data_IF_165038254462
#
_entry.id   IF_165038254462
#
_cell.length_a   1.000
_cell.length_b   1.000
_cell.length_c   1.000
_cell.angle_alpha   90.00
_cell.angle_beta   90.00
_cell.angle_gamma   90.00
#
_symmetry.space_group_name_H-M   'P 1'
#
loop_
_entity.id
_entity.type
_entity.pdbx_description
1 polymer ?
#
# COMPACT_ATOMS: atom_id res chain seq x y z
N UNK A 1 22.06 3.33 -7.03
CA UNK A 1 20.80 3.33 -7.54
C UNK A 1 19.60 4.91 -7.04
N UNK A 2 18.75 4.83 -7.86
CA UNK A 2 17.84 5.81 -7.25
C UNK A 2 17.27 5.99 -5.95
N UNK A 3 17.28 6.36 -5.18
CA UNK A 3 16.53 6.19 -3.61
C UNK A 3 15.72 7.50 -3.44
N UNK A 4 14.87 6.74 -2.69
CA UNK A 4 13.39 7.84 -2.60
C UNK A 4 13.32 8.58 -1.26
N UNK A 5 13.21 7.38 -0.20
CA UNK A 5 13.81 7.48 1.01
C UNK A 5 14.00 6.43 1.91
N UNK A 6 13.96 6.92 3.16
CA UNK A 6 14.39 5.89 4.47
C UNK A 6 13.05 5.47 5.01
N UNK A 7 12.03 4.61 4.72
CA UNK A 7 11.16 3.65 5.75
C UNK A 7 11.44 3.50 6.89
N UNK A 8 11.12 4.09 8.33
CA UNK A 8 11.22 3.56 9.63
C UNK A 8 10.11 2.13 9.65
N UNK A 9 9.03 2.39 8.88
CA UNK A 9 8.15 1.54 8.99
C UNK A 9 8.29 -0.26 8.94
N UNK A 10 9.47 -0.04 7.22
CA UNK A 10 9.85 -1.70 6.62
C UNK A 10 11.13 -1.15 7.55
N UNK A 11 11.73 -0.59 8.03
CA UNK A 11 12.84 -0.75 8.41
C UNK A 11 14.16 -1.33 7.50
N UNK A 12 14.03 -0.63 6.14
CA UNK A 12 14.57 -0.50 4.96
C UNK A 12 14.55 1.03 4.16
N UNK A 13 15.20 1.36 3.00
CA UNK A 13 14.98 2.31 2.49
C UNK A 13 14.55 1.51 1.18
N UNK A 14 13.71 2.60 0.76
CA UNK A 14 12.62 2.28 -0.86
C UNK A 14 13.14 3.33 -2.03
N UNK A 15 13.55 2.62 -2.75
CA UNK A 15 14.47 3.02 -3.87
C UNK A 15 14.06 2.42 -5.37
N UNK A 16 14.34 2.32 -6.37
CA UNK A 16 14.20 1.76 -7.74
C UNK A 16 13.68 -0.25 -7.50
N UNK A 17 14.22 -0.48 -7.00
CA UNK A 17 14.45 -2.15 -6.68
C UNK A 17 13.47 -2.63 -5.99
N UNK A 18 12.81 -1.87 -4.83
CA UNK A 18 11.86 -2.25 -3.89
C UNK A 18 10.87 -1.38 -3.95
N UNK A 19 10.82 -0.15 -5.11
CA UNK A 19 9.47 0.73 -5.22
C UNK A 19 8.30 -0.28 -5.53
N UNK A 20 7.98 -0.99 -6.70
CA UNK A 20 7.03 -2.52 -6.57
C UNK A 20 6.52 -2.78 -5.54
N UNK A 21 7.59 -3.32 -4.23
CA UNK A 21 6.55 -3.91 -3.66
C UNK A 21 6.47 -3.05 -2.27
N UNK A 22 7.08 -1.94 -2.35
CA UNK A 22 6.63 -0.97 -1.66
C UNK A 22 4.87 -0.64 -1.65
N UNK A 23 4.89 0.19 -2.98
CA UNK A 23 3.84 0.23 -3.75
C UNK A 23 2.40 -0.41 -3.51
N UNK A 24 2.84 -1.93 -3.97
CA UNK A 24 2.26 -2.91 -3.38
C UNK A 24 1.68 -2.92 -2.19
N UNK A 25 2.78 -3.01 -1.08
CA UNK A 25 2.48 -3.58 0.90
C UNK A 25 1.55 -1.94 1.24
N UNK A 26 1.37 -1.08 0.61
CA UNK A 26 0.72 0.68 0.89
C UNK A 26 -0.47 0.30 -0.16
N UNK A 27 -1.06 0.11 -0.86
CA UNK A 27 -1.80 -0.10 -1.69
C UNK A 27 -2.95 -1.09 -0.69
N UNK A 28 -2.04 -2.19 -0.70
CA UNK A 28 -2.95 -3.47 -0.25
C UNK A 28 -3.14 -3.20 1.35
N UNK A 29 -2.43 -2.48 2.26
CA UNK A 29 -2.88 -2.38 3.34
C UNK A 29 -3.83 -1.62 3.57
N UNK A 30 -4.25 -0.66 2.14
CA UNK A 30 -5.43 0.68 2.26
C UNK A 30 -6.71 -0.42 1.88
N UNK A 31 -6.56 -0.95 0.67
CA UNK A 31 -7.55 -1.72 0.51
C UNK A 31 -7.90 -2.52 2.14
N UNK A 32 -7.24 -3.47 2.74
CA UNK A 32 -7.43 -4.47 3.43
C UNK A 32 -8.09 -3.32 4.64
N UNK A 33 -7.69 -2.11 5.16
CA UNK A 33 -8.18 -1.35 5.90
C UNK A 33 -9.53 -0.93 5.82
N UNK A 34 -9.54 -0.26 4.11
CA UNK A 34 -11.08 -0.25 3.57
C UNK A 34 -12.74 -1.32 4.32
N UNK A 35 -11.73 -2.49 3.75
CA UNK A 35 -12.39 -3.38 3.79
C UNK A 35 -13.00 -3.60 5.03
N UNK A 36 -12.17 -3.72 6.10
CA UNK A 36 -12.19 -4.04 7.51
C UNK A 36 -13.40 -2.67 7.69
N UNK A 37 -12.83 -1.59 7.83
CA UNK A 37 -14.05 -0.61 7.97
C UNK A 37 -15.63 -0.84 7.25
N UNK A 38 -15.07 -1.64 6.24
CA UNK A 38 -17.07 -1.52 5.71
C UNK A 38 -17.27 -2.76 6.98
N UNK A 39 -17.15 -3.90 6.97
CA UNK A 39 -17.10 -5.10 7.88
C UNK A 39 -18.07 -4.78 9.22
N UNK A 40 -17.18 -3.59 9.82
CA UNK A 40 -17.05 -3.08 11.05
C UNK A 40 -18.45 -2.24 10.95
N UNK A 41 -19.10 -1.62 10.14
CA UNK A 41 -19.85 -0.33 9.73
C UNK A 41 -21.02 -1.11 9.71
N UNK A 42 -21.04 -2.12 9.42
CA UNK A 42 -22.25 -3.29 8.47
C UNK A 42 -22.29 -3.92 9.75
N UNK A 43 -21.36 -4.46 10.71
CA UNK A 43 -21.62 -5.06 12.29
C UNK A 43 -22.37 -3.88 13.39
N UNK A 44 -22.22 -2.60 13.01
CA UNK A 44 -21.98 -1.73 13.94
C UNK A 44 -23.63 -1.63 13.52
N UNK A 45 -24.30 -1.48 12.16
CA UNK A 45 -25.40 -1.14 11.60
C UNK A 45 -26.31 -2.10 12.24
N UNK A 46 -25.93 -3.57 12.01
CA UNK A 46 -26.74 -4.39 12.11
C UNK A 46 -27.34 -4.86 14.24
N UNK A 47 -26.30 -3.84 14.90
CA UNK A 47 -26.04 -3.52 16.17
C UNK A 47 -27.50 -2.82 16.25
N UNK A 48 -27.56 -1.30 16.15
CA UNK A 48 -28.17 -0.47 15.98
C UNK A 48 -30.09 -0.51 15.78
N UNK A 49 -29.67 -1.41 14.72
CA UNK A 49 -30.82 -1.66 13.89
C UNK A 49 -32.26 -3.08 14.44
N UNK A 50 -31.08 -3.95 15.13
CA UNK A 50 -31.72 -4.79 15.68
C UNK A 50 -31.36 -5.25 17.05
N UNK A 51 -31.53 -4.23 18.21
CA UNK A 51 -30.74 -4.04 19.66
C UNK A 51 -31.48 -5.67 20.35
N UNK A 52 -32.56 -6.09 19.75
CA UNK A 52 -33.75 -7.14 20.70
C UNK A 52 -32.60 -9.13 19.96
N UNK A 53 -32.24 -9.01 18.63
CA UNK A 53 -31.47 -9.77 18.36
C UNK A 53 -30.03 -10.35 18.66
N UNK A 54 -29.15 -8.91 19.26
CA UNK A 54 -28.02 -9.06 20.00
C UNK A 54 -28.33 -9.30 21.60
N UNK A 55 -29.32 -8.82 21.76
CA UNK A 55 -29.71 -9.16 23.26
C UNK A 55 -29.94 -10.61 23.81
N UNK A 56 -30.39 -11.30 22.39
CA UNK A 56 -31.15 -13.19 22.76
C UNK A 56 -29.76 -14.37 21.80
N UNK A 57 -29.43 -13.59 20.92
CA UNK A 57 -28.67 -14.58 20.58
C UNK A 57 -26.93 -14.46 21.58
N UNK A 58 -26.56 -13.56 22.28
CA UNK A 58 -25.51 -13.55 23.18
C UNK A 58 -25.82 -13.97 24.82
N UNK A 59 -26.25 -15.00 25.18
CA UNK A 59 -26.89 -15.03 26.24
C UNK A 59 -25.90 -14.20 27.55
N UNK A 60 -26.83 -13.38 28.33
CA UNK A 60 -26.09 -12.60 29.39
C UNK A 60 -24.82 -12.89 30.22
N UNK A 61 -23.71 -12.61 29.53
CA UNK A 61 -22.45 -12.15 29.89
C UNK A 61 -21.38 -11.10 29.85
N UNK A 62 -20.84 -11.17 30.92
CA UNK A 62 -19.67 -10.03 31.12
C UNK A 62 -19.31 -9.24 29.64
N UNK A 63 -19.49 -9.66 28.60
CA UNK A 63 -18.64 -9.38 27.13
C UNK A 63 -19.33 -8.30 26.41
N UNK A 64 -20.58 -7.97 26.13
CA UNK A 64 -21.01 -6.57 25.49
C UNK A 64 -20.21 -5.61 25.90
N UNK A 65 -19.98 -5.07 26.81
CA UNK A 65 -19.51 -3.11 26.54
C UNK A 65 -17.94 -3.54 26.04
N UNK A 66 -17.33 -5.09 26.42
CA UNK A 66 -15.69 -5.25 26.10
C UNK A 66 -15.90 -5.53 24.14
N UNK A 67 -17.00 -5.86 24.01
CA UNK A 67 -17.13 -6.04 22.02
C UNK A 67 -17.41 -4.83 21.54
N UNK A 68 -18.34 -4.04 22.50
CA UNK A 68 -18.52 -2.48 21.55
C UNK A 68 -16.84 -1.96 21.58
N UNK A 69 -16.25 -2.21 22.75
CA UNK A 69 -15.43 -0.83 23.15
C UNK A 69 -13.55 -1.74 21.59
N UNK A 70 -14.50 -3.03 21.33
CA UNK A 70 -13.10 -3.45 20.65
C UNK A 70 -13.56 -3.31 19.57
N UNK A 71 -15.01 -3.55 18.84
CA UNK A 71 -15.04 -2.78 17.76
C UNK A 71 -15.06 -1.01 17.21
N UNK A 72 -15.11 -0.14 18.23
CA UNK A 72 -14.61 1.60 18.14
C UNK A 72 -13.47 1.30 17.81
N UNK A 73 -12.44 0.52 18.77
CA UNK A 73 -10.92 0.93 18.34
C UNK A 73 -10.62 -0.03 17.46
N UNK A 74 -10.86 -0.92 16.78
CA UNK A 74 -10.81 -1.69 15.10
C UNK A 74 -11.66 -0.65 14.28
N UNK A 75 -12.26 0.04 14.58
CA UNK A 75 -12.70 1.14 13.63
C UNK A 75 -12.01 2.83 13.87
N UNK A 76 -11.52 3.07 14.73
CA UNK A 76 -10.70 4.05 14.82
C UNK A 76 -8.96 3.72 14.39
N UNK A 77 -8.54 2.41 14.29
CA UNK A 77 -7.37 1.80 13.83
C UNK A 77 -7.35 1.81 12.63
N UNK A 78 -8.62 1.06 12.28
CA UNK A 78 -8.82 0.69 9.96
C UNK A 78 -8.82 2.40 9.55
N UNK A 79 -9.45 3.59 10.40
CA UNK A 79 -9.47 4.88 9.67
C UNK A 79 -8.31 5.34 9.75
N UNK A 80 -7.45 5.45 10.79
CA UNK A 80 -6.46 5.64 10.83
C UNK A 80 -4.95 5.47 9.85
N UNK A 81 -4.71 3.68 9.86
CA UNK A 81 -4.21 3.08 8.86
C UNK A 81 -4.74 3.65 7.79
N UNK A 82 -5.96 3.01 7.78
CA UNK A 82 -6.52 3.24 5.88
C UNK A 82 -6.21 4.88 5.22
N UNK A 83 -6.29 5.83 6.05
CA UNK A 83 -5.73 7.23 5.49
C UNK A 83 -4.69 7.49 5.65
N UNK A 84 -3.51 7.25 6.27
CA UNK A 84 -2.44 7.21 6.18
C UNK A 84 -1.78 6.48 4.96
N UNK A 85 -1.80 5.31 5.01
CA UNK A 85 -1.47 4.25 3.96
C UNK A 85 -1.85 4.42 2.42
N UNK A 86 -3.50 4.94 2.53
CA UNK A 86 -3.97 5.74 1.21
C UNK A 86 -3.11 7.11 0.79
N UNK A 87 -2.71 7.91 1.31
CA UNK A 87 -1.82 9.03 1.65
C UNK A 87 -0.86 8.98 0.21
N UNK A 88 0.28 7.69 0.98
CA UNK A 88 1.09 7.26 0.94
C UNK A 88 1.12 6.85 -0.50
N UNK A 89 0.44 5.39 -0.98
CA UNK A 89 0.03 4.87 -2.02
C UNK A 89 -0.18 6.20 -3.19
N UNK A 90 -0.97 7.46 -2.92
CA UNK A 90 -1.08 8.16 -3.54
C UNK A 90 0.07 8.96 -3.97
N UNK A 91 0.94 9.22 -2.65
CA UNK A 91 2.32 10.47 -3.19
C UNK A 91 3.58 8.78 -4.31
N UNK A 92 3.60 7.48 -4.05
CA UNK A 92 4.18 6.90 -4.20
C UNK A 92 3.78 6.39 -5.89
N UNK A 93 2.07 6.67 -6.25
CA UNK A 93 1.30 6.50 -7.16
C UNK A 93 2.15 8.23 -8.45
N UNK A 94 2.17 8.98 -7.42
CA UNK A 94 2.20 10.44 -8.16
C UNK A 94 3.71 10.59 -8.51
N UNK A 95 4.10 10.08 -7.68
CA UNK A 95 5.96 9.66 -7.97
C UNK A 95 6.67 8.82 -9.21
N UNK A 96 5.43 7.71 -9.38
CA UNK A 96 5.55 6.55 -10.35
C UNK A 96 5.62 7.68 -12.00
N UNK A 97 4.00 8.25 -11.65
CA UNK A 97 3.28 8.94 -12.82
C UNK A 97 4.41 10.39 -13.06
N UNK A 98 4.79 10.97 -12.60
CA UNK A 98 5.54 12.30 -12.71
C UNK A 98 7.29 11.89 -13.11
N UNK A 99 7.65 10.76 -12.70
CA UNK A 99 9.14 10.18 -12.66
C UNK A 99 10.08 11.48 -11.91
N UNK A 100 9.42 11.77 -10.47
CA UNK A 100 9.91 12.06 -9.49
C UNK A 100 9.78 10.93 -8.04
N UNK A 101 11.22 11.75 -7.18
CA UNK A 101 11.50 11.21 -6.32
C UNK A 101 11.04 12.33 -5.21
N UNK A 102 10.62 11.50 -4.11
CA UNK A 102 10.03 12.63 -2.61
C UNK A 102 11.88 13.62 -2.56
N UNK A 103 12.63 13.57 -2.63
CA UNK A 103 13.82 14.34 -2.67
C UNK A 103 13.92 15.11 -3.79
N UNK A 104 13.81 14.62 -5.03
CA UNK A 104 13.78 15.53 -6.11
C UNK A 104 12.68 16.85 -6.10
N UNK A 105 11.47 16.60 -5.26
CA UNK A 105 10.75 17.14 -4.86
C UNK A 105 11.28 18.54 -3.81
N UNK A 106 11.71 17.77 -2.78
CA UNK A 106 12.58 18.64 -1.31
C UNK A 106 13.11 19.69 -2.01
N UNK A 107 14.04 19.18 -2.90
CA UNK A 107 15.05 19.74 -3.72
C UNK A 107 14.72 21.30 -5.03
N UNK A 108 13.64 21.03 -5.20
CA UNK A 108 12.55 21.73 -6.01
C UNK A 108 13.65 21.87 -7.10
N UNK A 109 13.89 20.37 -7.47
CA UNK A 109 15.11 20.22 -8.91
C UNK A 109 13.75 19.77 -9.91
N UNK A 110 12.81 20.65 -10.17
CA UNK A 110 11.80 20.37 -11.41
C UNK A 110 12.63 19.66 -12.61
N UNK A 111 12.31 18.36 -13.20
CA UNK A 111 12.91 18.51 -14.74
C UNK A 111 11.71 17.50 -15.09
N UNK A 112 11.28 18.47 -16.37
CA UNK A 112 10.00 17.79 -16.65
C UNK A 112 10.18 16.52 -17.28
N UNK A 113 8.84 15.42 -17.43
CA UNK A 113 8.94 14.17 -17.52
C UNK A 113 9.52 13.77 -18.92
N UNK A 114 10.49 12.64 -18.66
CA UNK A 114 11.34 12.67 -20.16
C UNK A 114 10.59 11.50 -20.88
N UNK A 115 9.86 10.71 -19.92
CA UNK A 115 8.91 9.66 -20.57
C UNK A 115 7.62 9.75 -20.37
N UNK A 116 6.65 8.66 -21.11
CA UNK A 116 5.09 8.99 -20.53
C UNK A 116 4.63 7.99 -19.44
N UNK A 117 3.66 8.58 -18.58
CA UNK A 117 3.17 7.64 -17.73
C UNK A 117 2.94 6.16 -17.46
N UNK A 118 2.97 5.54 -18.65
CA UNK A 118 2.41 4.31 -19.01
C UNK A 118 4.07 3.76 -18.78
N UNK A 119 5.04 4.11 -19.56
CA UNK A 119 6.66 3.86 -19.71
C UNK A 119 6.99 4.12 -18.63
N UNK A 120 7.08 4.73 -17.15
CA UNK A 120 7.07 4.84 -15.84
C UNK A 120 6.62 3.59 -14.75
N UNK A 121 5.57 3.22 -15.46
CA UNK A 121 4.35 2.29 -15.02
C UNK A 121 5.28 1.24 -15.28
N UNK A 122 5.68 1.08 -16.36
CA UNK A 122 6.07 -0.31 -16.91
C UNK A 122 8.20 -0.34 -16.64
N UNK A 123 8.32 0.95 -15.87
CA UNK A 123 9.75 0.56 -15.61
C UNK A 123 9.74 -0.02 -14.11
N UNK A 124 8.69 0.40 -13.57
CA UNK A 124 8.51 0.08 -12.18
C UNK A 124 8.18 -1.26 -11.43
N UNK A 125 7.08 -1.87 -12.79
CA UNK A 125 6.38 -3.04 -12.51
C UNK A 125 6.52 -4.04 -13.40
N UNK A 126 7.52 -3.72 -14.51
CA UNK A 126 7.80 -4.50 -15.65
C UNK A 126 7.26 -4.27 -16.83
N UNK A 127 7.66 -5.41 -18.03
CA UNK A 127 7.18 -5.40 -19.01
C UNK A 127 7.05 -6.81 -19.50
N UNK A 128 6.11 -7.39 -20.16
CA UNK A 128 4.92 -6.45 -20.87
C UNK A 128 4.32 -6.45 -19.57
N UNK A 129 2.96 -5.21 -19.70
CA UNK A 129 1.97 -5.30 -18.65
C UNK A 129 1.26 -6.42 -18.38
N UNK A 130 0.89 -7.04 -17.17
CA UNK A 130 1.03 -8.15 -16.71
C UNK A 130 0.11 -8.31 -15.42
N UNK A 131 -0.93 -9.51 -15.04
CA UNK A 131 -1.00 -9.13 -13.92
C UNK A 131 -0.29 -9.61 -12.72
N UNK A 132 0.91 -9.79 -12.60
CA UNK A 132 2.21 -9.87 -12.67
C UNK A 132 2.53 -8.84 -11.78
N UNK A 133 2.15 -7.42 -12.31
CA UNK A 133 2.10 -6.00 -11.41
C UNK A 133 1.32 -6.29 -9.90
N UNK A 134 0.21 -6.97 -9.91
CA UNK A 134 -0.34 -6.66 -8.72
C UNK A 134 0.30 -8.07 -7.62
N UNK A 135 0.67 -8.67 -8.17
CA UNK A 135 1.90 -9.35 -7.29
C UNK A 135 2.81 -9.22 -6.81
N UNK A 136 3.55 -9.53 -5.71
CA UNK A 136 4.76 -8.81 -4.73
C UNK A 136 5.61 -10.21 -5.42
N UNK A 137 5.68 -10.13 -6.81
CA UNK A 137 7.35 -10.91 -7.51
C UNK A 137 8.44 -9.92 -8.08
N UNK A 138 9.19 -10.44 -8.29
CA UNK A 138 10.05 -9.36 -8.84
C UNK A 138 9.96 -8.83 -10.14
N UNK A 139 10.24 -7.71 -10.20
CA UNK A 139 9.86 -7.18 -11.69
C UNK A 139 10.92 -7.54 -12.66
N UNK A 140 10.04 -8.38 -13.61
CA UNK A 140 10.64 -8.47 -14.93
C UNK A 140 10.18 -7.96 -16.48
N UNK A 141 11.50 -7.75 -17.26
CA UNK A 141 11.72 -6.47 -18.24
C UNK A 141 12.11 -8.21 -19.47
N UNK A 142 11.04 -8.61 -20.44
CA UNK A 142 10.70 -9.13 -21.17
C UNK A 142 11.38 -10.55 -20.95
N UNK A 143 10.94 -11.28 -19.79
CA UNK A 143 11.78 -12.40 -19.36
C UNK A 143 13.17 -12.32 -18.66
N UNK A 144 13.71 -10.84 -18.31
CA UNK A 144 14.81 -10.82 -17.42
C UNK A 144 14.68 -9.91 -16.18
N UNK A 145 15.19 -10.51 -15.37
CA UNK A 145 15.37 -9.36 -14.11
C UNK A 145 16.19 -8.50 -13.91
N UNK A 146 16.39 -7.71 -12.50
CA UNK A 146 17.72 -6.53 -12.75
C UNK A 146 18.84 -7.51 -12.68
N UNK A 147 18.77 -8.43 -12.18
CA UNK A 147 19.92 -9.41 -12.10
C UNK A 147 20.33 -9.79 -12.82
N UNK A 148 19.99 -10.18 -13.96
CA UNK A 148 20.27 -10.60 -15.46
C UNK A 148 20.55 -9.42 -16.26
N UNK A 149 20.47 -8.26 -16.01
CA UNK A 149 20.54 -6.76 -16.57
C UNK A 149 21.65 -6.01 -16.21
N UNK A 150 22.28 -6.18 -15.19
CA UNK A 150 23.10 -5.63 -14.11
C UNK A 150 24.39 -6.41 -14.38
N UNK A 151 25.84 -6.05 -14.91
CA UNK A 151 26.87 -6.81 -14.88
C UNK A 151 27.29 -7.12 -13.64
N UNK A 152 26.98 -8.54 -12.62
CA UNK A 152 27.49 -8.78 -11.70
C UNK A 152 29.14 -8.27 -11.71
N UNK A 153 29.42 -7.38 -9.97
CA UNK A 153 30.53 -7.09 -10.17
C UNK A 153 31.72 -7.84 -10.16
N UNK A 154 31.62 -9.28 -10.94
CA UNK A 154 32.51 -10.78 -10.86
C UNK A 154 32.70 -10.46 -12.61
N UNK A 155 32.94 -9.37 -12.94
CA UNK A 155 33.10 -9.16 -14.77
C UNK A 155 34.22 -7.77 -14.66
N UNK A 156 34.58 -7.23 -13.88
CA UNK A 156 35.63 -6.16 -13.54
C UNK A 156 37.12 -6.35 -12.84
#
# INVERSE_FOLDING_TARGET
MKMDHHCPWVNNCVGANNQKHFVLFVGYTALLSGYAMVLLVLRLMATLNEPRLFLTTHSHGPQEPVSMLYMFLLLFEALLFGLFTSAMFCEQLSSILTDQTGIERLKNDYAPPRRSAVQNLSETFGRPCSLLWLLPTPVTFNGLTWWDILPTEHEV
#
